data_IF_250581429304
#
_entry.id   IF_250581429304
#
_cell.length_a   1.000
_cell.length_b   1.000
_cell.length_c   1.000
_cell.angle_alpha   90.00
_cell.angle_beta   90.00
_cell.angle_gamma   90.00
#
_symmetry.space_group_name_H-M   'P 1'
#
loop_
_entity.id
_entity.type
_entity.pdbx_description
1 polymer ?
#
# COMPACT_ATOMS: atom_id res chain seq x y z
N UNK A 1 3.88 -16.45 -31.50
CA UNK A 1 3.57 -15.60 -30.44
C UNK A 1 3.03 -14.76 -30.86
N UNK A 2 2.05 -14.77 -31.39
CA UNK A 2 1.50 -13.54 -32.22
C UNK A 2 0.18 -12.61 -31.51
N UNK A 3 0.10 -12.07 -30.60
CA UNK A 3 -0.73 -11.67 -29.42
C UNK A 3 -0.60 -10.14 -29.55
N UNK A 4 0.03 -9.53 -30.19
CA UNK A 4 0.22 -7.83 -30.22
C UNK A 4 0.54 -7.17 -31.50
N UNK A 5 0.66 -7.75 -32.60
CA UNK A 5 0.84 -7.54 -34.21
C UNK A 5 0.37 -6.05 -34.44
N UNK A 6 -0.99 -5.16 -33.59
CA UNK A 6 -1.12 -4.05 -33.74
C UNK A 6 -1.37 -3.44 -32.67
N UNK A 7 -0.33 -3.29 -31.59
CA UNK A 7 -0.18 -2.37 -30.59
C UNK A 7 0.89 -1.85 -30.74
N UNK A 8 1.20 -0.81 -30.42
CA UNK A 8 2.14 0.62 -30.92
C UNK A 8 2.62 0.83 -28.95
N UNK A 9 1.28 0.57 -28.01
CA UNK A 9 1.58 1.28 -26.72
C UNK A 9 1.31 -0.28 -25.59
N UNK A 10 1.90 -0.08 -24.44
CA UNK A 10 1.36 -0.82 -23.32
C UNK A 10 1.30 -0.11 -22.27
N UNK A 11 0.67 0.05 -21.07
CA UNK A 11 0.69 0.81 -19.81
C UNK A 11 0.42 -0.47 -18.48
N UNK A 12 1.67 -0.52 -18.13
CA UNK A 12 1.66 -1.08 -16.68
C UNK A 12 1.31 -0.13 -15.47
N UNK A 13 0.42 -1.20 -14.54
CA UNK A 13 0.09 -0.47 -13.64
C UNK A 13 1.17 -1.56 -12.26
N UNK A 14 1.73 -0.41 -11.31
CA UNK A 14 2.58 -1.28 -10.44
C UNK A 14 2.10 -2.25 -9.53
N UNK A 15 0.95 -2.15 -8.97
CA UNK A 15 0.41 -3.16 -7.76
C UNK A 15 -0.25 -4.14 -8.16
N UNK A 16 0.55 -5.44 -8.00
CA UNK A 16 -0.10 -6.74 -8.49
C UNK A 16 0.36 -7.25 -9.57
N UNK A 17 0.85 -6.42 -10.58
CA UNK A 17 1.65 -6.16 -12.20
C UNK A 17 2.91 -6.64 -12.20
N UNK A 18 3.69 -5.17 -11.39
CA UNK A 18 5.30 -5.39 -11.58
C UNK A 18 5.87 -5.85 -10.46
N UNK A 19 4.92 -5.26 -9.31
CA UNK A 19 5.60 -5.62 -7.63
C UNK A 19 4.73 -6.80 -6.91
N UNK A 20 5.28 -7.71 -6.04
CA UNK A 20 3.72 -8.43 -5.33
C UNK A 20 3.88 -7.25 -4.10
N UNK A 21 2.37 -7.29 -3.89
CA UNK A 21 1.76 -7.05 -2.92
C UNK A 21 1.23 -7.69 -1.94
N UNK A 22 1.25 -7.50 -0.21
CA UNK A 22 0.39 -7.90 0.59
C UNK A 22 -0.11 -7.45 1.80
N UNK A 23 -1.64 -6.77 1.66
CA UNK A 23 -2.04 -6.48 2.69
C UNK A 23 -1.86 -6.56 3.89
N UNK A 24 -1.91 -8.02 4.14
CA UNK A 24 -1.97 -8.81 5.39
C UNK A 24 -1.10 -8.48 6.24
N UNK A 25 0.29 -7.88 5.47
CA UNK A 25 1.32 -7.79 6.28
C UNK A 25 1.61 -6.40 7.13
N UNK A 26 1.02 -5.36 5.88
CA UNK A 26 0.67 -3.99 6.88
C UNK A 26 -1.04 -3.90 7.52
N UNK A 27 -1.68 -4.87 7.88
CA UNK A 27 -2.58 -5.02 8.81
C UNK A 27 -2.00 -5.82 9.85
N UNK A 28 -1.03 -6.93 9.51
CA UNK A 28 -0.19 -7.31 10.83
C UNK A 28 0.26 -6.47 11.67
N UNK A 29 1.67 -5.44 10.85
CA UNK A 29 2.38 -4.95 11.50
C UNK A 29 1.69 -3.90 12.16
N UNK A 30 0.03 -3.05 11.43
CA UNK A 30 -0.04 -2.13 12.56
C UNK A 30 -0.98 -2.51 13.33
N UNK A 31 -1.55 -3.68 13.44
CA UNK A 31 -2.14 -4.57 14.83
C UNK A 31 -0.97 -4.37 15.96
N UNK A 32 0.36 -5.00 15.30
CA UNK A 32 1.66 -5.12 16.38
C UNK A 32 1.48 -3.55 16.69
N UNK A 33 1.47 -2.74 16.41
CA UNK A 33 2.23 -1.15 16.99
C UNK A 33 0.53 -0.53 17.79
N UNK A 34 -0.80 -0.67 17.32
CA UNK A 34 -1.72 -0.72 17.82
C UNK A 34 -2.14 -1.45 19.25
N UNK A 35 -1.64 -2.92 19.50
CA UNK A 35 -1.47 -4.06 20.74
C UNK A 35 -2.96 -4.36 20.28
N UNK A 36 -3.76 -4.25 18.73
CA UNK A 36 -4.73 -4.99 18.86
C UNK A 36 -4.92 -5.42 17.25
N UNK A 37 -6.23 -6.19 17.45
CA UNK A 37 -6.35 -6.70 15.96
C UNK A 37 -7.22 -5.26 15.59
N UNK A 38 -6.71 -4.73 14.03
CA UNK A 38 -6.87 -3.79 13.70
C UNK A 38 -8.02 -4.12 11.98
N UNK A 39 -7.80 -5.12 11.94
CA UNK A 39 -8.25 -6.06 10.40
C UNK A 39 -9.86 -5.90 10.29
N UNK A 40 -10.57 -5.65 11.00
CA UNK A 40 -12.16 -4.72 10.99
C UNK A 40 -12.21 -3.80 10.56
N UNK A 41 -11.28 -2.75 11.25
CA UNK A 41 -11.41 -1.52 11.23
C UNK A 41 -10.45 -0.91 10.29
N UNK A 42 -9.80 -1.29 9.46
CA UNK A 42 -9.08 -1.57 8.69
C UNK A 42 -10.03 -1.94 7.25
N UNK A 43 -10.17 -2.81 7.22
CA UNK A 43 -11.39 -2.88 6.20
C UNK A 43 -12.59 -2.07 6.02
N UNK A 44 -13.32 -1.74 7.11
CA UNK A 44 -14.40 -0.32 7.49
C UNK A 44 -14.03 0.49 6.93
N UNK A 45 -12.91 1.09 7.22
CA UNK A 45 -12.36 2.27 6.71
C UNK A 45 -11.22 2.26 5.75
N UNK A 46 -11.49 1.43 4.93
CA UNK A 46 -10.36 1.41 3.70
C UNK A 46 -11.13 2.85 2.80
N UNK A 47 -12.49 2.84 3.11
CA UNK A 47 -13.14 4.23 2.18
C UNK A 47 -13.30 5.20 3.05
N UNK A 48 -12.47 5.59 4.38
CA UNK A 48 -12.17 6.93 4.85
C UNK A 48 -11.23 7.57 3.94
N UNK A 49 -11.89 8.62 4.04
CA UNK A 49 -11.42 10.43 3.06
C UNK A 49 -9.50 9.92 2.98
N UNK A 50 -9.12 9.40 4.13
CA UNK A 50 -7.91 9.64 4.43
C UNK A 50 -6.86 9.22 3.26
N UNK A 51 -7.14 7.91 3.21
CA UNK A 51 -6.13 6.69 1.99
C UNK A 51 -6.84 7.57 0.48
N UNK A 52 -7.77 7.45 0.18
CA UNK A 52 -7.90 8.18 -1.13
C UNK A 52 -7.13 9.51 -1.23
N UNK A 53 -7.48 10.27 -0.62
CA UNK A 53 -6.54 11.09 -0.57
C UNK A 53 -4.99 11.77 -0.42
N UNK A 54 -4.43 10.39 0.52
CA UNK A 54 -3.32 10.29 -0.23
C UNK A 54 -2.76 9.35 -1.41
N UNK A 55 -3.68 8.89 -1.90
CA UNK A 55 -3.32 8.25 -3.21
C UNK A 55 -3.04 9.21 -4.68
N UNK A 56 -3.84 10.24 -4.31
CA UNK A 56 -4.21 11.28 -5.24
C UNK A 56 -2.70 12.50 -4.97
N UNK A 57 -2.50 12.08 -3.67
CA UNK A 57 -1.42 13.31 -3.34
C UNK A 57 -2.01 14.44 -2.54
N UNK A 58 -3.45 14.51 -2.17
CA UNK A 58 -3.81 15.20 -1.57
C UNK A 58 -3.69 15.60 -0.13
N UNK A 59 -3.13 15.14 0.60
CA UNK A 59 -2.30 15.20 1.57
C UNK A 59 -1.27 14.64 2.02
N UNK A 60 -0.19 15.43 2.47
CA UNK A 60 1.40 14.79 3.20
C UNK A 60 1.30 13.75 3.75
N UNK A 61 2.62 13.39 3.41
CA UNK A 61 2.68 12.15 4.69
C UNK A 61 2.84 11.99 5.79
N UNK A 62 3.07 12.93 6.28
CA UNK A 62 2.52 13.51 8.33
C UNK A 62 1.24 13.15 7.94
N UNK A 63 0.59 14.30 7.55
CA UNK A 63 -0.69 13.92 7.46
C UNK A 63 -1.38 13.08 7.58
N UNK A 64 -1.18 12.02 6.63
CA UNK A 64 -1.58 10.59 6.26
C UNK A 64 -1.23 10.21 7.53
N UNK A 65 -0.42 9.67 7.90
CA UNK A 65 0.26 9.46 9.25
C UNK A 65 -0.04 9.05 10.64
N UNK A 66 -0.47 10.79 10.65
CA UNK A 66 -1.44 11.55 11.49
C UNK A 66 -3.03 11.00 11.78
N UNK A 67 -3.44 11.06 10.73
CA UNK A 67 -4.74 10.92 10.10
C UNK A 67 -4.93 8.89 10.63
N UNK A 68 -4.43 8.28 10.13
CA UNK A 68 -4.30 6.92 10.08
C UNK A 68 -3.93 6.30 11.71
N UNK A 69 -3.34 7.24 12.48
CA UNK A 69 -3.12 6.74 14.36
C UNK A 69 -4.49 7.73 15.04
N UNK A 70 -5.04 8.17 14.37
CA UNK A 70 -6.27 8.83 15.02
C UNK A 70 -7.46 7.85 14.61
N UNK A 71 -7.30 7.18 13.33
CA UNK A 71 -8.71 6.23 12.40
C UNK A 71 -8.66 4.83 13.47
N UNK A 72 -7.40 4.61 13.53
CA UNK A 72 -6.88 3.40 14.49
C UNK A 72 -6.66 3.48 15.78
N UNK A 73 -6.74 5.01 16.40
CA UNK A 73 -6.96 4.69 18.21
C UNK A 73 -5.65 4.84 18.51
N UNK A 74 -4.66 4.21 17.94
CA UNK A 74 -3.15 4.63 18.95
C UNK A 74 -2.18 5.42 18.64
N UNK A 75 -0.83 5.71 19.12
CA UNK A 75 0.40 6.45 18.92
C UNK A 75 1.68 5.58 18.57
N UNK A 76 2.03 6.13 17.95
CA UNK A 76 3.62 5.10 17.69
C UNK A 76 4.46 6.63 16.87
N UNK A 77 5.85 6.12 16.87
CA UNK A 77 6.63 6.83 15.57
C UNK A 77 6.75 6.92 14.68
N UNK A 78 6.87 7.71 13.69
CA UNK A 78 6.80 8.32 12.14
C UNK A 78 7.22 7.36 11.53
N UNK A 79 8.47 6.81 11.77
CA UNK A 79 9.50 5.71 11.35
C UNK A 79 8.45 4.30 11.48
N UNK A 80 8.14 3.88 12.50
CA UNK A 80 7.41 2.42 13.05
C UNK A 80 5.66 2.48 11.68
N UNK A 81 5.46 3.68 11.75
CA UNK A 81 4.17 3.61 10.78
C UNK A 81 4.39 3.60 9.59
N UNK A 82 5.66 4.48 8.88
CA UNK A 82 5.95 4.12 7.42
C UNK A 82 6.12 2.67 7.47
N UNK A 83 7.40 1.91 9.04
CA UNK A 83 7.63 0.88 8.38
C UNK A 83 6.54 -0.50 8.53
N UNK A 84 5.68 -0.40 9.20
CA UNK A 84 4.93 -0.70 9.13
C UNK A 84 3.65 -0.73 7.67
N UNK A 85 3.35 0.30 7.20
CA UNK A 85 2.66 1.11 6.41
C UNK A 85 3.03 0.09 4.66
N UNK A 86 4.79 0.74 5.16
CA UNK A 86 5.70 -0.08 3.52
C UNK A 86 6.05 -1.69 3.66
N UNK A 87 5.26 -2.48 4.52
CA UNK A 87 5.21 -3.79 4.44
C UNK A 87 4.52 -4.51 3.41
N UNK A 88 3.26 -3.95 3.05
CA UNK A 88 2.40 -3.86 1.85
C UNK A 88 3.18 -4.51 0.40
N UNK A 89 4.33 -3.54 0.23
CA UNK A 89 5.25 -3.69 -0.55
C UNK A 89 6.14 -5.24 -0.36
N UNK A 90 6.35 -5.65 -1.43
CA UNK A 90 7.20 -7.10 -1.24
C UNK A 90 8.11 -7.04 -2.22
N UNK A 91 8.36 -7.99 -3.11
CA UNK A 91 9.76 -8.19 -4.19
C UNK A 91 9.31 -7.40 -5.35
N UNK A 92 10.12 -7.15 -6.25
CA UNK A 92 10.18 -7.27 -8.15
C UNK A 92 10.59 -8.22 -8.42
N UNK A 93 9.59 -9.12 -8.93
CA UNK A 93 9.78 -10.53 -9.50
C UNK A 93 11.00 -9.88 -10.93
N UNK A 94 12.15 -10.59 -10.79
CA UNK A 94 12.93 -10.48 -11.67
C UNK A 94 12.67 -10.88 -13.45
N UNK A 95 11.97 -11.49 -13.00
CA UNK A 95 10.91 -11.78 -14.94
C UNK A 95 10.15 -10.97 -15.12
N UNK A 96 9.23 -10.22 -14.31
CA UNK A 96 8.48 -8.68 -14.43
C UNK A 96 9.25 -7.76 -14.98
N UNK A 97 10.43 -7.18 -14.23
CA UNK A 97 11.35 -6.39 -13.94
C UNK A 97 12.21 -6.57 -15.60
N UNK A 98 12.28 -7.78 -16.18
CA UNK A 98 12.87 -7.71 -17.40
C UNK A 98 12.05 -8.08 -18.72
N UNK A 99 10.88 -8.69 -17.98
CA UNK A 99 9.78 -8.75 -19.15
C UNK A 99 9.64 -6.72 -19.57
N UNK A 100 9.64 -5.91 -18.99
CA UNK A 100 9.26 -4.26 -19.29
C UNK A 100 10.37 -3.31 -19.12
N UNK A 101 11.95 -4.38 -19.41
CA UNK A 101 13.14 -3.23 -19.86
C UNK A 101 13.25 -3.01 -21.43
#
# INVERSE_FOLDING_TARGET
MDLLTDIDSVIFDLGGVIVNLDYGLTIHALSKLAGYDISQQFSQQRQADIFSKFEVGGISVSEFRQGLMQLLRFEADDDAIAQAWSALILDFPPERVELVR
#
